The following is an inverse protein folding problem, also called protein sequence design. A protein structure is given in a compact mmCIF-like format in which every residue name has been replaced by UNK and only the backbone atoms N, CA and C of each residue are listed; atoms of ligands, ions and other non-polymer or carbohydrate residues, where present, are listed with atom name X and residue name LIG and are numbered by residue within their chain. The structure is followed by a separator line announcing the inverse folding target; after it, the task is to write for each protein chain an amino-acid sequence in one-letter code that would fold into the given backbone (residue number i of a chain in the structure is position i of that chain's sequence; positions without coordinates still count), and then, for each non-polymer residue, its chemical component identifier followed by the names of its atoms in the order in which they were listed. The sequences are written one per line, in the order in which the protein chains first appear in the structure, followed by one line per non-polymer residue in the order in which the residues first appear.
data_IF_665910752093
#
_entry.id   IF_665910752093
#
_cell.length_a   1.000
_cell.length_b   1.000
_cell.length_c   1.000
_cell.angle_alpha   90.00
_cell.angle_beta   90.00
_cell.angle_gamma   90.00
#
_symmetry.space_group_name_H-M   'P 1'
#
loop_
_entity.id
_entity.type
_entity.pdbx_description
1 polymer ?
#
# COMPACT_ATOMS: atom_id res chain seq x y z
N UNK A 1 36.07 46.46 -38.67
CA UNK A 1 35.68 44.78 -38.06
C UNK A 1 35.23 44.71 -36.44
N UNK A 2 33.91 44.21 -36.61
CA UNK A 2 33.67 43.87 -35.17
C UNK A 2 33.45 42.49 -35.43
N UNK A 3 34.00 42.16 -34.21
CA UNK A 3 33.91 40.37 -33.63
C UNK A 3 32.94 40.43 -32.44
N UNK A 4 31.82 39.90 -33.61
CA UNK A 4 30.83 38.98 -32.85
C UNK A 4 31.23 37.72 -32.13
N UNK A 5 31.34 38.38 -30.88
CA UNK A 5 31.50 36.56 -29.95
C UNK A 5 30.19 36.45 -29.31
N UNK A 6 29.47 35.24 -29.35
CA UNK A 6 28.10 34.69 -28.79
C UNK A 6 28.69 34.25 -27.67
N UNK A 7 27.76 34.64 -26.85
CA UNK A 7 28.06 33.66 -25.32
C UNK A 7 27.04 32.93 -25.62
N UNK A 8 27.85 31.74 -25.90
CA UNK A 8 27.17 30.36 -24.96
C UNK A 8 26.04 30.44 -24.42
N UNK A 9 25.17 29.80 -24.69
CA UNK A 9 23.36 29.57 -24.28
C UNK A 9 23.98 28.83 -23.10
N UNK A 10 24.06 29.62 -21.87
CA UNK A 10 24.67 29.42 -20.62
C UNK A 10 23.12 28.06 -20.50
N UNK A 11 23.24 27.00 -19.98
CA UNK A 11 22.34 25.97 -19.74
C UNK A 11 21.00 26.57 -18.94
N UNK A 12 19.98 25.76 -19.68
CA UNK A 12 18.74 26.02 -19.11
C UNK A 12 18.40 26.41 -17.69
N UNK A 13 18.22 26.59 -17.12
CA UNK A 13 17.60 26.55 -15.82
C UNK A 13 16.88 25.49 -15.69
N UNK A 14 17.24 24.68 -14.29
CA UNK A 14 16.41 23.28 -14.11
C UNK A 14 16.31 24.23 -12.57
N UNK A 15 15.40 25.08 -12.55
CA UNK A 15 14.08 24.86 -11.05
C UNK A 15 13.31 23.80 -10.82
N UNK A 16 13.97 23.84 -9.24
CA UNK A 16 12.56 22.87 -8.66
C UNK A 16 13.01 21.59 -8.49
N UNK A 17 12.90 21.60 -7.27
CA UNK A 17 13.18 19.94 -6.78
C UNK A 17 14.09 19.99 -5.42
N UNK A 18 13.79 20.90 -4.42
CA UNK A 18 14.13 20.49 -3.39
C UNK A 18 12.82 19.26 -2.88
N UNK A 19 13.48 17.97 -3.51
CA UNK A 19 12.52 16.79 -3.06
C UNK A 19 12.64 16.69 -1.61
N UNK A 20 11.45 17.08 -0.68
CA UNK A 20 11.87 16.67 0.99
C UNK A 20 12.56 16.27 1.26
N UNK A 21 13.93 16.56 1.28
CA UNK A 21 14.93 15.49 1.86
C UNK A 21 15.32 14.91 3.18
N UNK A 22 14.38 14.49 3.60
CA UNK A 22 13.42 13.60 4.90
C UNK A 22 13.19 12.72 4.64
N UNK A 23 13.19 11.44 5.57
CA UNK A 23 12.87 10.52 5.57
C UNK A 23 10.78 10.53 5.92
N UNK A 24 10.64 9.87 5.08
CA UNK A 24 8.49 9.59 5.45
C UNK A 24 8.06 9.94 7.07
N UNK A 25 7.39 10.62 7.52
CA UNK A 25 7.21 10.70 9.06
C UNK A 25 6.39 9.49 8.87
N UNK A 26 6.84 9.01 10.30
CA UNK A 26 6.03 7.46 10.79
C UNK A 26 4.78 7.96 10.73
N UNK A 27 3.87 8.06 11.25
CA UNK A 27 2.40 8.22 10.97
C UNK A 27 1.72 8.16 9.73
N UNK A 28 2.61 9.33 8.79
CA UNK A 28 2.12 9.32 7.12
C UNK A 28 2.72 8.12 6.71
N UNK A 29 3.62 7.17 6.95
CA UNK A 29 3.98 6.25 6.21
C UNK A 29 3.20 5.37 7.05
N UNK A 30 2.96 4.58 7.94
CA UNK A 30 1.60 3.83 8.40
C UNK A 30 0.35 4.32 7.43
N UNK A 31 -0.23 5.66 7.58
CA UNK A 31 -1.34 6.02 6.61
C UNK A 31 -1.53 5.17 5.31
N UNK A 32 -0.19 5.81 4.57
CA UNK A 32 -0.27 5.40 3.04
C UNK A 32 0.36 4.08 2.88
N UNK A 33 0.71 3.26 3.94
CA UNK A 33 1.10 1.83 3.74
C UNK A 33 -0.69 1.36 3.84
N UNK A 34 -1.42 1.87 5.05
CA UNK A 34 -2.93 1.12 4.93
C UNK A 34 -3.73 1.54 3.71
N UNK A 35 -3.42 2.93 3.09
CA UNK A 35 -3.94 3.01 2.07
C UNK A 35 -3.62 2.32 0.88
N UNK A 36 -2.50 2.32 0.62
CA UNK A 36 -2.05 1.55 -0.52
C UNK A 36 -2.28 -0.38 -0.16
N UNK A 37 -2.04 -0.90 0.88
CA UNK A 37 -2.57 -2.35 0.90
C UNK A 37 -3.69 -2.64 0.79
N UNK A 38 -4.92 -1.45 1.24
CA UNK A 38 -6.41 -1.28 1.35
C UNK A 38 -6.49 -1.41 -0.27
N UNK A 39 -6.07 -0.72 -1.25
CA UNK A 39 -6.26 -0.84 -2.55
C UNK A 39 -5.52 -1.88 -3.55
N UNK A 40 -4.59 -2.47 -2.93
CA UNK A 40 -4.04 -4.00 -3.27
C UNK A 40 -5.07 -5.22 -2.97
N UNK A 41 -5.52 -4.77 -1.81
CA UNK A 41 -5.78 -6.22 -1.55
C UNK A 41 -7.43 -6.29 -1.75
N UNK A 42 -8.08 -5.07 -1.77
CA UNK A 42 -9.65 -4.77 -2.04
C UNK A 42 -9.80 -5.93 -3.09
N UNK A 43 -9.70 -5.56 -4.40
CA UNK A 43 -10.39 -6.64 -5.38
C UNK A 43 -10.45 -7.97 -5.53
N UNK A 44 -9.17 -8.83 -4.74
CA UNK A 44 -9.57 -10.03 -4.28
C UNK A 44 -10.50 -10.46 -3.26
N UNK A 45 -10.51 -9.44 -2.29
CA UNK A 45 -11.54 -9.40 -0.87
C UNK A 45 -12.90 -9.65 -1.55
N UNK A 46 -13.59 -8.55 -2.27
CA UNK A 46 -14.16 -7.77 -2.98
C UNK A 46 -14.81 -9.37 -3.97
N UNK A 47 -14.17 -9.33 -4.49
CA UNK A 47 -14.53 -11.38 -5.46
C UNK A 47 -14.74 -12.19 -4.72
N UNK A 48 -13.96 -12.53 -3.99
CA UNK A 48 -14.27 -13.56 -2.97
C UNK A 48 -15.32 -13.59 -2.25
N UNK A 49 -15.94 -12.53 -1.38
CA UNK A 49 -16.52 -12.27 -0.46
C UNK A 49 -18.26 -11.58 -1.05
N UNK A 50 -18.32 -11.11 -2.06
CA UNK A 50 -19.28 -9.94 -2.28
C UNK A 50 -20.40 -10.87 -2.73
N UNK A 51 -20.39 -12.24 -2.95
CA UNK A 51 -22.00 -13.13 -3.13
C UNK A 51 -22.10 -13.30 -1.80
N UNK A 52 -21.58 -13.24 -0.62
CA UNK A 52 -22.57 -13.60 0.73
C UNK A 52 -22.34 -12.39 1.70
N UNK A 53 -21.83 -11.46 1.11
CA UNK A 53 -21.39 -9.81 1.93
C UNK A 53 -22.33 -9.24 1.09
N UNK A 54 -23.13 -8.49 1.95
CA UNK A 54 -23.24 -6.78 1.26
C UNK A 54 -22.08 -5.49 1.04
N UNK A 55 -22.42 -4.51 0.60
CA UNK A 55 -21.69 -3.63 0.32
C UNK A 55 -20.97 -3.09 1.38
N UNK A 56 -21.70 -2.50 2.66
CA UNK A 56 -20.82 -1.92 3.40
C UNK A 56 -20.40 -3.23 4.58
N UNK A 57 -20.82 -4.12 4.45
CA UNK A 57 -20.01 -5.33 5.07
C UNK A 57 -18.67 -5.64 4.59
N UNK A 58 -18.87 -5.68 3.24
CA UNK A 58 -17.22 -5.79 2.17
C UNK A 58 -16.11 -4.53 2.51
N UNK A 59 -17.11 -3.39 2.95
CA UNK A 59 -16.12 -2.42 3.00
C UNK A 59 -15.78 -2.18 4.32
N UNK A 60 -16.46 -2.26 5.29
CA UNK A 60 -15.91 -2.66 6.92
C UNK A 60 -15.31 -3.69 7.08
N UNK A 61 -15.00 -5.21 6.22
CA UNK A 61 -14.22 -6.11 6.02
C UNK A 61 -12.64 -5.84 5.54
N UNK A 62 -12.94 -5.04 4.20
CA UNK A 62 -12.03 -4.53 3.58
C UNK A 62 -10.98 -3.47 4.73
N UNK A 63 -11.72 -2.58 4.72
CA UNK A 63 -11.10 -2.02 5.86
C UNK A 63 -10.25 -2.26 7.32
N UNK A 64 -10.95 -3.33 8.05
CA UNK A 64 -10.42 -3.93 8.97
C UNK A 64 -8.97 -4.95 8.49
N UNK A 65 -9.23 -5.52 7.16
CA UNK A 65 -7.97 -5.97 6.84
C UNK A 65 -6.62 -4.91 6.36
N UNK A 66 -7.01 -4.18 5.79
CA UNK A 66 -6.30 -3.20 5.53
C UNK A 66 -5.42 -2.84 6.68
N UNK A 67 -5.96 -2.64 7.67
CA UNK A 67 -5.63 -2.09 8.76
C UNK A 67 -4.17 -3.11 10.12
N UNK A 68 -4.95 -4.42 9.48
CA UNK A 68 -4.62 -5.84 10.44
C UNK A 68 -3.34 -6.08 9.37
N UNK A 69 -2.94 -6.13 8.05
CA UNK A 69 -2.64 -6.33 7.18
C UNK A 69 -1.15 -5.45 7.45
N UNK A 70 -1.12 -4.38 7.46
CA UNK A 70 -0.25 -3.39 7.63
C UNK A 70 0.23 -3.32 9.13
N UNK A 71 -0.17 -4.02 9.90
CA UNK A 71 0.84 -4.53 11.11
C UNK A 71 1.77 -5.31 10.54
N UNK A 72 1.11 -6.27 9.79
CA UNK A 72 2.48 -7.44 9.73
C UNK A 72 3.13 -7.17 8.64
N UNK A 73 2.77 -5.74 7.91
CA UNK A 73 3.87 -5.31 7.15
C UNK A 73 5.43 -5.40 7.96
N UNK A 74 6.67 -5.48 6.93
CA UNK A 74 8.02 -4.80 7.62
C UNK A 74 7.91 -3.77 7.46
N UNK A 75 9.12 -3.21 7.85
CA UNK A 75 9.07 -1.59 7.64
C UNK A 75 9.60 -1.50 6.17
N UNK A 76 10.50 -2.69 5.76
CA UNK A 76 10.79 -2.14 4.27
C UNK A 76 9.67 -2.68 3.37
N UNK A 77 8.59 -2.85 3.63
CA UNK A 77 6.99 -3.28 2.78
C UNK A 77 6.24 -1.98 2.80
N UNK A 78 6.60 -1.42 4.32
CA UNK A 78 5.76 -0.32 4.50
C UNK A 78 6.44 0.83 3.31
N UNK A 79 7.98 1.51 3.82
CA UNK A 79 8.75 2.00 3.10
C UNK A 79 8.43 2.25 1.30
N UNK A 80 8.27 0.62 0.71
CA UNK A 80 7.78 0.56 -0.35
C UNK A 80 6.49 1.06 -0.80
N UNK A 81 5.40 0.61 0.02
CA UNK A 81 3.99 1.25 -0.45
C UNK A 81 3.68 2.74 0.32
N UNK A 82 4.26 2.81 1.20
CA UNK A 82 3.75 4.11 1.83
C UNK A 82 4.94 5.65 1.74
N UNK A 83 6.18 5.29 1.86
CA UNK A 83 6.96 5.99 1.69
C UNK A 83 7.38 6.89 0.46
N UNK A 84 8.46 7.83 0.01
CA UNK A 84 8.45 8.89 -0.68
C UNK A 84 9.32 7.48 -2.08
N UNK A 85 9.94 8.18 -2.67
CA UNK A 85 10.10 7.79 -3.79
C UNK A 85 11.64 6.91 -3.96
N UNK A 86 12.23 7.67 -3.06
CA UNK A 86 13.86 7.84 -2.46
C UNK A 86 13.62 6.02 -1.76
N UNK A 87 12.78 5.78 -0.78
CA UNK A 87 12.57 4.72 0.09
C UNK A 87 11.81 3.87 -0.40
N UNK A 88 11.04 4.00 -1.47
CA UNK A 88 10.29 2.95 -2.63
C UNK A 88 11.62 2.18 -3.19
N UNK A 89 12.00 3.12 -3.67
CA UNK A 89 13.30 2.18 -4.48
C UNK A 89 14.58 1.53 -3.67
N UNK A 90 14.79 2.12 -2.43
CA UNK A 90 15.51 1.05 -1.42
C UNK A 90 15.14 0.24 -1.18
N UNK A 91 13.71 0.06 -0.92
CA UNK A 91 12.49 -1.23 -0.79
C UNK A 91 12.06 -1.92 -1.67
N UNK A 92 12.71 -1.78 -3.31
CA UNK A 92 11.79 -2.35 -4.18
C UNK A 92 11.54 -3.75 -4.28
N UNK A 93 12.71 -4.67 -3.51
CA UNK A 93 12.49 -5.76 -3.53
C UNK A 93 11.60 -6.60 -2.46
N UNK A 94 10.93 -5.63 -1.51
CA UNK A 94 10.13 -6.16 -0.82
C UNK A 94 8.59 -6.15 -1.35
N UNK A 95 8.30 -6.11 -2.78
CA UNK A 95 7.17 -6.29 -3.51
C UNK A 95 7.04 -7.59 -3.34
N UNK A 96 8.08 -8.05 -3.09
CA UNK A 96 7.90 -9.95 -3.42
C UNK A 96 7.21 -10.34 -2.44
N UNK A 97 7.72 -9.99 -1.01
CA UNK A 97 7.10 -10.74 0.09
C UNK A 97 5.92 -9.81 0.47
N UNK A 98 5.68 -8.69 0.17
CA UNK A 98 4.13 -8.30 0.24
C UNK A 98 3.11 -8.80 -0.36
N UNK A 99 3.88 -8.77 -2.05
CA UNK A 99 2.73 -10.12 -2.83
C UNK A 99 2.23 -11.14 -2.14
N UNK A 100 3.28 -12.13 -1.63
CA UNK A 100 3.20 -13.45 -1.12
C UNK A 100 2.38 -13.08 0.01
N UNK A 101 2.60 -11.98 1.45
CA UNK A 101 1.78 -11.93 2.26
C UNK A 101 -0.20 -11.32 1.82
N UNK A 102 0.20 -10.76 0.70
CA UNK A 102 -1.27 -9.79 0.48
C UNK A 102 -2.47 -11.14 -0.67
N UNK A 103 -1.51 -12.01 -0.52
CA UNK A 103 -2.23 -13.37 -1.13
C UNK A 103 -3.57 -13.54 -0.58
N UNK A 104 -4.58 -14.03 -1.53
CA UNK A 104 -5.71 -14.48 -0.42
C UNK A 104 -5.51 -15.69 0.01
N UNK A 105 -4.90 -16.30 -0.42
CA UNK A 105 -4.19 -17.71 0.31
C UNK A 105 -3.55 -17.75 1.50
N UNK A 106 -2.77 -17.24 1.48
CA UNK A 106 -1.34 -16.76 2.56
C UNK A 106 -2.05 -16.97 3.83
N UNK A 107 -1.16 -16.84 4.70
CA UNK A 107 -1.15 -17.15 6.39
C UNK A 107 -1.91 -15.95 6.57
N UNK A 108 -0.93 -14.81 6.40
CA UNK A 108 -1.57 -13.97 6.99
C UNK A 108 -2.67 -13.00 6.52
N UNK A 109 -3.14 -13.37 5.47
CA UNK A 109 -4.31 -12.69 4.80
C UNK A 109 -5.81 -13.57 5.10
N UNK A 110 -5.38 -14.83 5.67
CA UNK A 110 -6.56 -15.65 6.09
C UNK A 110 -6.61 -15.20 7.83
N UNK A 111 -5.77 -15.28 8.79
CA UNK A 111 -5.88 -14.67 9.87
C UNK A 111 -6.05 -13.05 9.96
N UNK A 112 -5.85 -12.33 9.15
CA UNK A 112 -6.54 -10.89 8.41
C UNK A 112 -7.68 -10.86 8.59
N UNK A 113 -8.60 -11.73 7.57
CA UNK A 113 -10.03 -12.01 7.39
C UNK A 113 -10.67 -12.68 8.59
N UNK A 114 -9.70 -13.55 9.17
CA UNK A 114 -10.68 -14.34 10.25
C UNK A 114 -10.88 -13.46 11.19
N UNK A 115 -9.44 -12.76 11.64
CA UNK A 115 -9.88 -11.52 12.85
C UNK A 115 -10.76 -10.84 12.38
N UNK A 116 -10.92 -10.29 11.12
CA UNK A 116 -11.85 -9.06 10.83
C UNK A 116 -12.99 -9.48 11.13
N UNK A 117 -13.69 -10.86 10.51
CA UNK A 117 -15.06 -11.48 9.99
C UNK A 117 -15.36 -11.46 11.87
N UNK A 118 -14.70 -11.80 12.56
CA UNK A 118 -15.07 -11.95 13.82
C UNK A 118 -15.32 -10.01 14.56
N UNK A 119 -14.17 -8.96 14.10
CA UNK A 119 -14.78 -7.82 14.60
C UNK A 119 -15.72 -7.22 14.17
N UNK A 120 -16.18 -7.14 12.85
CA UNK A 120 -17.28 -6.80 11.67
C UNK A 120 -18.33 -7.19 12.06
N UNK A 121 -18.34 -8.49 12.67
CA UNK A 121 -19.80 -9.24 12.93
C UNK A 121 -20.54 -10.03 11.92
N UNK A 122 -19.23 -11.03 11.02
CA UNK A 122 -20.08 -11.55 9.59
C UNK A 122 -18.80 -12.68 9.68
N UNK A 123 -18.57 -13.13 10.77
CA UNK A 123 -17.76 -14.23 10.45
C UNK A 123 -18.70 -15.52 10.56
N UNK A 124 -20.00 -15.59 10.75
CA UNK A 124 -20.65 -17.31 9.91
C UNK A 124 -20.81 -17.08 8.31
N UNK A 125 -20.86 -15.79 7.87
CA UNK A 125 -20.84 -15.84 6.79
C UNK A 125 -19.22 -16.24 5.87
N UNK A 126 -18.72 -15.82 6.32
CA UNK A 126 -17.24 -15.54 6.33
C UNK A 126 -16.63 -17.27 5.80
N UNK A 127 -16.63 -17.91 7.23
CA UNK A 127 -16.36 -19.28 7.58
C UNK A 127 -17.03 -20.09 6.36
N UNK A 128 -18.49 -20.03 5.67
CA UNK A 128 -18.52 -21.41 4.61
C UNK A 128 -17.56 -20.74 3.49
N UNK A 129 -16.70 -19.75 3.10
CA UNK A 129 -15.76 -19.74 2.29
C UNK A 129 -14.36 -20.07 2.59
N UNK A 130 -13.73 -19.44 3.28
CA UNK A 130 -12.68 -20.37 3.82
C UNK A 130 -12.52 -22.07 4.52
N UNK A 131 -14.01 -22.79 4.01
CA UNK A 131 -12.90 -23.97 3.94
C UNK A 131 -12.21 -24.40 3.05
#
# INVERSE_FOLDING_TARGET
MKKLVLPIIGGAVLLAGCLSSGPTPQAELEQNSQENIYTYTKPGIDELYKKVLNEKELEDLNACVAKEMTKRLSQEEKLFLGGNAQEKLQAKDAINSLKDKAKPTSKEMKESVGLCSVSVGIEKAIKKIMK
#
